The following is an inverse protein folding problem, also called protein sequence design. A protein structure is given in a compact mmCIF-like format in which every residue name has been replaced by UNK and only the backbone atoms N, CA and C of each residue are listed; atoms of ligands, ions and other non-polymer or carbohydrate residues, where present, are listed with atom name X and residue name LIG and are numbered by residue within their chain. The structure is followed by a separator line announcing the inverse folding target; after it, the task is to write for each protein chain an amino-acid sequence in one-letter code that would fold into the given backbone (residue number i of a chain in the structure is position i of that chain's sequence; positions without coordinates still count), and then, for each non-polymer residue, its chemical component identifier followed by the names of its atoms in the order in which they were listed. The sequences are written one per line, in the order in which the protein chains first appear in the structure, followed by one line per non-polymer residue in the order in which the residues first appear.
data_IF_146488559170
#
_entry.id   IF_146488559170
#
_cell.length_a   1.000
_cell.length_b   1.000
_cell.length_c   1.000
_cell.angle_alpha   90.00
_cell.angle_beta   90.00
_cell.angle_gamma   90.00
#
_symmetry.space_group_name_H-M   'P 1'
#
loop_
_entity.id
_entity.type
_entity.pdbx_description
1 polymer ?
#
# COMPACT_ATOMS: atom_id res chain seq x y z
N UNK A 1 9.67 84.16 -25.62
CA UNK A 1 9.91 83.05 -26.20
C UNK A 1 10.11 81.79 -25.09
N UNK A 2 9.30 80.75 -24.64
CA UNK A 2 9.63 80.04 -24.04
C UNK A 2 9.02 78.62 -25.03
N UNK A 3 10.19 77.80 -24.72
CA UNK A 3 10.16 76.47 -25.82
C UNK A 3 9.30 75.02 -24.58
N UNK A 4 8.70 74.26 -24.99
CA UNK A 4 8.07 73.96 -24.21
C UNK A 4 8.35 72.02 -24.13
N UNK A 5 8.80 71.41 -23.21
CA UNK A 5 9.47 70.55 -22.57
C UNK A 5 8.89 69.59 -22.56
N UNK A 6 9.01 68.37 -23.71
CA UNK A 6 8.41 67.62 -23.82
C UNK A 6 8.48 66.30 -22.40
N UNK A 7 7.96 65.81 -21.83
CA UNK A 7 8.12 64.95 -21.26
C UNK A 7 7.97 63.18 -21.61
N UNK A 8 8.81 62.75 -21.67
CA UNK A 8 8.66 61.24 -22.09
C UNK A 8 7.99 60.37 -21.13
N UNK A 9 6.89 60.00 -20.81
CA UNK A 9 6.63 59.13 -19.67
C UNK A 9 7.05 57.19 -20.26
N UNK A 10 8.03 57.02 -19.80
CA UNK A 10 8.60 55.43 -19.50
C UNK A 10 7.32 54.54 -19.18
N UNK A 11 6.71 53.83 -19.91
CA UNK A 11 5.94 52.78 -19.53
C UNK A 11 6.61 51.48 -18.80
N UNK A 12 6.55 51.38 -17.50
CA UNK A 12 6.97 49.91 -16.98
C UNK A 12 6.11 48.86 -17.41
N UNK A 13 6.10 47.89 -18.28
CA UNK A 13 5.80 46.88 -18.78
C UNK A 13 6.01 45.84 -17.77
N UNK A 14 5.17 45.35 -16.73
CA UNK A 14 4.99 44.45 -15.87
C UNK A 14 4.94 43.26 -16.04
N UNK A 15 5.90 42.95 -16.30
CA UNK A 15 5.26 40.86 -16.96
C UNK A 15 5.21 40.46 -16.28
N UNK A 16 3.69 39.80 -15.59
CA UNK A 16 3.57 38.52 -14.61
C UNK A 16 3.55 37.40 -15.18
N UNK A 17 5.16 37.21 -14.69
CA UNK A 17 5.25 35.49 -14.87
C UNK A 17 4.16 34.51 -14.09
N UNK A 18 3.23 33.91 -14.63
CA UNK A 18 2.79 33.37 -14.60
C UNK A 18 3.08 31.78 -14.06
N UNK A 19 3.58 31.35 -12.86
CA UNK A 19 4.45 29.81 -12.51
C UNK A 19 3.02 29.03 -12.79
N UNK A 20 2.76 28.46 -13.54
CA UNK A 20 2.35 26.84 -13.72
C UNK A 20 2.86 26.09 -13.28
N UNK A 21 2.82 25.51 -11.49
CA UNK A 21 2.61 24.80 -10.69
C UNK A 21 2.42 23.48 -11.28
N UNK A 22 2.45 22.71 -12.64
CA UNK A 22 1.91 21.45 -12.92
C UNK A 22 1.83 20.93 -11.81
N UNK A 23 0.90 20.45 -11.65
CA UNK A 23 0.80 18.53 -11.00
C UNK A 23 1.38 17.97 -11.68
N UNK A 24 2.90 17.28 -11.53
CA UNK A 24 2.77 15.96 -11.87
C UNK A 24 2.18 14.73 -11.19
N UNK A 25 1.14 15.04 -11.90
CA UNK A 25 0.42 13.20 -11.44
C UNK A 25 1.66 12.10 -11.67
N UNK A 26 2.15 11.94 -10.82
CA UNK A 26 3.02 10.56 -11.06
C UNK A 26 2.13 9.55 -11.50
N UNK A 27 2.13 8.71 -12.39
CA UNK A 27 1.66 7.86 -13.48
C UNK A 27 1.14 6.77 -12.95
N UNK A 28 0.81 7.09 -11.44
CA UNK A 28 0.03 5.65 -10.34
C UNK A 28 -0.92 5.82 -10.00
N UNK A 29 -1.83 5.00 -9.70
CA UNK A 29 -3.39 4.84 -9.27
C UNK A 29 -2.93 5.72 -7.87
N UNK A 30 -4.53 6.33 -7.59
CA UNK A 30 -4.33 6.78 -6.88
C UNK A 30 -4.21 6.43 -5.02
N UNK A 31 -3.86 7.07 -4.45
CA UNK A 31 -3.50 6.77 -2.71
C UNK A 31 -4.17 7.84 -1.99
N UNK A 32 -4.95 7.79 -1.96
CA UNK A 32 -6.15 9.13 -1.00
C UNK A 32 -5.63 9.36 0.54
N UNK A 33 -4.85 8.49 0.80
CA UNK A 33 -4.67 8.33 2.04
C UNK A 33 -2.72 8.33 2.37
N UNK A 34 -2.30 7.86 1.14
CA UNK A 34 -0.94 8.48 1.11
C UNK A 34 -0.40 7.20 1.64
N UNK A 35 -0.95 5.89 1.97
CA UNK A 35 -0.42 4.99 2.55
C UNK A 35 1.24 4.45 1.67
N UNK A 36 1.15 4.36 1.14
CA UNK A 36 2.69 4.34 0.34
C UNK A 36 3.77 4.78 0.64
N UNK A 37 3.46 6.29 0.79
CA UNK A 37 4.27 7.54 1.09
C UNK A 37 4.66 7.42 2.62
N UNK A 38 3.60 7.25 3.62
CA UNK A 38 3.73 7.27 4.80
C UNK A 38 4.29 5.53 5.37
N UNK A 39 3.96 4.85 4.86
CA UNK A 39 5.06 3.30 5.33
C UNK A 39 6.36 3.91 4.94
N UNK A 40 7.08 4.40 3.33
CA UNK A 40 8.46 4.60 3.31
C UNK A 40 8.84 5.38 4.16
N UNK A 41 10.01 4.37 4.83
CA UNK A 41 10.88 5.41 5.98
C UNK A 41 10.35 5.37 7.22
N UNK A 42 8.71 4.65 7.46
CA UNK A 42 7.82 4.88 8.28
C UNK A 42 7.17 3.41 8.87
N UNK A 43 6.39 3.32 9.26
CA UNK A 43 5.82 2.02 9.91
C UNK A 43 4.54 1.70 9.01
N UNK A 44 5.12 0.07 8.77
CA UNK A 44 3.94 -0.79 8.45
C UNK A 44 3.13 -1.85 9.44
N UNK A 45 1.73 -1.33 9.19
CA UNK A 45 1.06 -1.54 10.48
C UNK A 45 0.37 -3.06 9.77
N UNK A 46 0.55 -3.89 10.15
CA UNK A 46 -0.26 -5.22 9.60
C UNK A 46 -0.66 -6.41 10.51
N UNK A 47 -1.70 -6.45 10.34
CA UNK A 47 -2.67 -7.17 11.00
C UNK A 47 -2.25 -8.99 10.58
N UNK A 48 -2.34 -9.71 11.23
CA UNK A 48 -1.82 -11.49 10.98
C UNK A 48 -2.91 -12.57 11.53
N UNK A 49 -3.83 -12.82 10.66
CA UNK A 49 -4.28 -13.82 11.61
C UNK A 49 -3.50 -15.77 11.53
N UNK A 50 -4.03 -16.36 12.61
CA UNK A 50 -3.31 -17.62 12.80
C UNK A 50 -3.90 -18.43 11.49
N UNK A 51 -2.70 -19.22 10.71
CA UNK A 51 -3.43 -20.04 9.77
C UNK A 51 -1.85 -20.59 9.16
N UNK A 52 -1.67 -21.80 10.27
CA UNK A 52 -0.59 -22.61 9.67
C UNK A 52 -1.16 -23.58 8.35
N UNK A 53 0.08 -23.93 7.36
CA UNK A 53 1.52 -23.13 7.32
C UNK A 53 1.67 -21.71 7.00
N UNK A 54 0.88 -21.25 6.39
CA UNK A 54 1.26 -19.93 6.29
C UNK A 54 1.46 -18.56 7.32
N UNK A 55 0.71 -18.54 8.32
CA UNK A 55 0.93 -17.82 8.82
C UNK A 55 0.98 -18.59 10.81
N UNK A 56 2.41 -18.64 11.34
CA UNK A 56 2.33 -18.77 12.95
C UNK A 56 2.39 -17.90 13.89
N UNK A 57 0.82 -17.69 13.98
CA UNK A 57 0.96 -16.28 15.31
C UNK A 57 0.67 -16.79 16.79
N UNK A 58 0.93 -17.84 16.94
CA UNK A 58 1.02 -18.31 17.92
C UNK A 58 2.42 -17.59 18.77
N UNK A 59 3.29 -16.97 18.74
CA UNK A 59 3.95 -16.33 19.28
C UNK A 59 3.82 -15.04 20.01
N UNK A 60 5.27 -14.76 20.15
CA UNK A 60 5.38 -13.07 20.24
C UNK A 60 5.28 -11.98 19.06
N UNK A 61 5.56 -12.56 18.14
CA UNK A 61 5.22 -12.01 16.42
C UNK A 61 4.93 -12.95 15.76
N UNK A 62 4.34 -13.04 14.46
CA UNK A 62 4.28 -14.03 13.60
C UNK A 62 5.56 -14.44 12.92
N UNK A 63 5.52 -15.56 12.13
CA UNK A 63 6.02 -16.46 12.16
C UNK A 63 5.54 -17.36 10.18
N UNK A 64 6.47 -17.69 9.24
CA UNK A 64 6.14 -18.52 8.40
C UNK A 64 6.06 -17.39 7.25
N UNK A 65 6.16 -17.88 6.00
CA UNK A 65 6.00 -17.43 4.42
C UNK A 65 5.34 -15.98 4.45
N UNK A 66 4.33 -15.95 4.74
CA UNK A 66 3.59 -14.59 4.59
C UNK A 66 3.98 -13.69 5.27
N UNK A 67 4.29 -13.90 6.81
CA UNK A 67 5.00 -12.44 7.78
C UNK A 67 6.48 -12.62 7.26
N UNK A 68 7.57 -13.26 6.44
CA UNK A 68 8.76 -13.14 6.28
C UNK A 68 8.57 -12.42 4.94
N UNK A 69 7.64 -12.72 3.54
CA UNK A 69 7.28 -11.54 2.30
C UNK A 69 7.22 -10.03 2.97
N UNK A 70 6.38 -9.97 3.91
CA UNK A 70 5.89 -8.36 4.60
C UNK A 70 6.94 -8.00 5.15
N UNK A 71 8.16 -8.79 6.03
CA UNK A 71 8.82 -8.43 6.51
C UNK A 71 9.91 -8.07 5.41
N UNK A 72 10.14 -8.73 4.11
CA UNK A 72 11.07 -8.13 3.11
C UNK A 72 10.80 -7.25 2.12
N UNK A 73 9.51 -7.25 2.18
CA UNK A 73 8.39 -5.81 1.54
C UNK A 73 8.94 -4.18 2.14
N UNK A 74 8.77 -4.76 3.59
CA UNK A 74 8.78 -3.75 4.77
C UNK A 74 10.38 -3.01 4.48
N UNK A 75 11.80 -3.89 4.37
CA UNK A 75 12.75 -3.64 4.13
C UNK A 75 13.13 -2.97 3.07
N UNK A 76 12.76 -3.60 1.80
CA UNK A 76 12.94 -2.24 0.68
C UNK A 76 12.39 -1.47 0.74
N UNK A 77 11.83 -0.65 1.53
CA UNK A 77 11.02 0.55 2.28
C UNK A 77 11.63 1.32 3.39
N UNK A 78 12.86 0.76 4.25
CA UNK A 78 13.22 1.26 4.90
C UNK A 78 11.93 1.16 6.05
N UNK A 79 10.67 0.61 6.12
CA UNK A 79 9.76 0.32 6.93
C UNK A 79 9.85 -0.46 8.34
N UNK A 80 9.71 -0.16 9.35
CA UNK A 80 9.42 -0.78 10.47
C UNK A 80 7.97 -1.82 10.12
N UNK A 81 7.79 -3.24 10.32
CA UNK A 81 6.19 -4.00 10.64
C UNK A 81 6.13 -3.82 12.17
N UNK A 82 4.87 -3.33 12.48
CA UNK A 82 4.38 -3.70 13.70
C UNK A 82 3.21 -4.24 13.68
N UNK A 83 3.08 -5.29 14.35
CA UNK A 83 2.24 -6.65 14.27
C UNK A 83 0.64 -6.26 15.53
N UNK A 84 -0.25 -6.80 14.78
CA UNK A 84 -1.43 -7.20 15.75
C UNK A 84 -2.18 -8.38 15.19
N UNK A 85 -1.93 -9.15 16.38
CA UNK A 85 -2.45 -10.45 15.69
C UNK A 85 -4.15 -10.89 16.43
N UNK A 86 -4.46 -11.23 15.47
CA UNK A 86 -6.48 -11.59 15.89
C UNK A 86 -7.06 -12.07 14.83
N UNK A 87 -8.28 -12.36 15.16
CA UNK A 87 -8.96 -12.85 14.00
C UNK A 87 -9.34 -12.32 12.96
N UNK A 88 -9.92 -12.86 11.71
CA UNK A 88 -9.59 -12.47 10.38
C UNK A 88 -11.05 -11.20 10.56
N UNK A 89 -11.72 -11.35 11.11
CA UNK A 89 -12.91 -10.51 10.97
C UNK A 89 -12.79 -9.09 11.82
N UNK A 90 -12.00 -9.51 12.78
CA UNK A 90 -11.73 -7.86 13.89
C UNK A 90 -10.41 -7.06 13.36
N UNK A 91 -9.05 -8.35 12.54
CA UNK A 91 -8.27 -7.59 11.49
C UNK A 91 -8.98 -6.82 9.70
N UNK A 92 -10.05 -7.31 9.21
CA UNK A 92 -10.54 -6.89 8.15
C UNK A 92 -11.36 -5.15 9.20
N UNK A 93 -12.19 -5.54 10.13
CA UNK A 93 -12.61 -4.05 10.74
C UNK A 93 -11.72 -2.91 11.11
N UNK A 94 -10.53 -3.48 11.68
CA UNK A 94 -9.33 -2.31 12.12
C UNK A 94 -9.06 -1.98 10.33
N UNK A 95 -8.53 -2.75 9.13
CA UNK A 95 -7.97 -2.30 7.94
C UNK A 95 -8.95 -1.63 7.62
N UNK A 96 -10.65 -1.52 7.57
CA UNK A 96 -11.37 -0.62 6.95
C UNK A 96 -11.49 0.78 7.84
N UNK A 97 -11.45 0.40 8.97
CA UNK A 97 -10.85 1.72 9.63
C UNK A 97 -9.80 2.30 9.28
N UNK A 98 -8.98 2.28 8.78
CA UNK A 98 -7.29 2.68 8.60
C UNK A 98 -6.45 2.65 9.89
N UNK A 99 -6.95 1.53 10.64
CA UNK A 99 -6.02 1.53 11.72
C UNK A 99 -5.17 0.36 11.67
N UNK A 100 -5.10 -0.75 10.11
CA UNK A 100 -3.73 -1.31 9.74
C UNK A 100 -3.76 -0.43 7.98
N UNK A 101 -2.77 -1.43 7.55
CA UNK A 101 -2.28 -0.99 6.11
C UNK A 101 -2.27 -2.56 5.24
N UNK A 102 -2.03 -3.52 6.23
CA UNK A 102 -2.04 -4.76 5.32
C UNK A 102 -2.90 -5.60 6.56
N UNK A 103 -3.82 -6.99 5.55
CA UNK A 103 -3.73 -8.10 6.23
C UNK A 103 -3.57 -9.15 5.37
N UNK A 104 -3.10 -10.00 6.37
CA UNK A 104 -2.78 -11.63 5.91
C UNK A 104 -3.19 -12.57 6.98
N UNK A 105 -2.93 -14.14 6.15
CA UNK A 105 -3.28 -15.12 7.20
C UNK A 105 -4.34 -15.85 6.66
N UNK A 106 -3.39 -16.42 5.21
CA UNK A 106 -3.58 -17.70 4.34
C UNK A 106 -5.22 -16.84 3.49
N UNK A 107 -5.17 -15.96 3.32
CA UNK A 107 -6.59 -15.20 2.60
C UNK A 107 -6.80 -15.94 1.30
N UNK A 108 -7.27 -16.30 0.71
CA UNK A 108 -7.71 -16.65 -0.92
C UNK A 108 -8.53 -15.71 -1.64
N UNK A 109 -8.45 -15.75 -2.78
CA UNK A 109 -8.98 -15.41 -3.51
C UNK A 109 -10.93 -15.40 -3.85
N UNK A 110 -10.98 -16.64 -2.84
CA UNK A 110 -12.08 -16.69 -2.70
C UNK A 110 -12.84 -16.06 -1.83
N UNK A 111 -11.95 -15.39 -1.05
CA UNK A 111 -12.22 -14.28 0.63
C UNK A 111 -13.48 -13.67 0.29
N UNK A 112 -14.83 -13.48 1.41
CA UNK A 112 -15.45 -12.56 0.99
C UNK A 112 -15.17 -11.33 1.56
N UNK A 113 -14.32 -11.09 2.03
CA UNK A 113 -13.59 -9.69 2.22
C UNK A 113 -13.69 -8.31 0.77
N UNK A 114 -13.92 -8.88 -0.58
CA UNK A 114 -14.33 -8.02 -1.83
C UNK A 114 -14.78 -6.46 -1.59
N UNK A 115 -15.46 -6.58 -0.78
CA UNK A 115 -16.36 -5.13 -0.56
C UNK A 115 -16.08 -4.34 0.55
N UNK A 116 -15.09 -4.82 1.37
CA UNK A 116 -14.59 -4.14 2.62
C UNK A 116 -12.94 -4.31 2.39
N UNK A 117 -11.93 -4.66 1.57
CA UNK A 117 -10.73 -4.74 1.13
C UNK A 117 -10.45 -4.58 -0.07
N UNK A 118 -9.05 -4.15 -0.40
CA UNK A 118 -8.78 -4.76 -2.04
C UNK A 118 -7.58 -5.94 -1.70
N UNK A 119 -8.10 -6.52 -2.16
CA UNK A 119 -6.91 -8.26 -2.23
C UNK A 119 -6.91 -8.17 -3.55
N UNK A 120 -5.26 -8.21 -2.93
CA UNK A 120 -3.65 -8.03 -4.37
C UNK A 120 -4.49 -9.22 -5.10
N UNK A 121 -3.41 -9.11 -6.42
CA UNK A 121 -3.36 -10.47 -7.42
C UNK A 121 -3.24 -11.83 -6.25
N UNK A 122 -3.38 -12.86 -6.90
CA UNK A 122 -3.02 -14.24 -6.63
C UNK A 122 -1.47 -13.68 -6.84
N UNK A 123 -0.59 -14.39 -5.73
CA UNK A 123 1.25 -14.17 -5.50
C UNK A 123 1.74 -16.04 -5.30
N UNK A 124 0.67 -16.79 -4.87
CA UNK A 124 1.20 -18.12 -4.77
C UNK A 124 -0.19 -18.92 -4.48
N UNK A 125 0.13 -20.46 -4.83
CA UNK A 125 -0.90 -21.51 -4.84
C UNK A 125 -0.67 -22.15 -3.60
N UNK A 126 -1.91 -22.67 -3.15
CA UNK A 126 -1.57 -23.51 -1.66
C UNK A 126 -3.00 -24.52 -1.91
N UNK A 127 -2.49 -25.71 -1.17
CA UNK A 127 -3.73 -26.65 -1.09
C UNK A 127 -4.34 -26.54 -0.03
N UNK A 128 -5.55 -26.44 -0.34
CA UNK A 128 -6.68 -26.29 1.35
C UNK A 128 -6.67 -27.93 2.06
N UNK A 129 -7.91 -27.31 3.25
CA UNK A 129 -7.85 -28.84 3.92
C UNK A 129 -8.37 -29.65 3.22
N UNK A 130 -9.03 -29.58 2.37
CA UNK A 130 -10.24 -30.24 1.62
C UNK A 130 -9.35 -31.04 0.23
N UNK A 131 -8.02 -30.79 0.13
CA UNK A 131 -7.35 -31.15 -1.10
C UNK A 131 -7.75 -29.82 -2.66
N UNK A 132 -7.89 -28.77 -2.41
CA UNK A 132 -8.78 -28.34 -3.52
C UNK A 132 -7.42 -27.48 -3.57
N UNK A 133 -7.03 -26.73 -4.83
CA UNK A 133 -5.84 -25.30 -5.26
C UNK A 133 -6.61 -24.34 -4.61
N UNK A 134 -6.15 -23.48 -3.84
CA UNK A 134 -6.25 -22.21 -4.04
C UNK A 134 -5.23 -21.11 -4.15
N UNK A 135 -5.79 -19.66 -4.33
CA UNK A 135 -5.01 -19.13 -4.54
C UNK A 135 -4.53 -18.21 -3.58
N UNK A 136 -3.73 -17.78 -3.55
CA UNK A 136 -3.19 -16.52 -1.62
C UNK A 136 -3.15 -15.76 -2.13
N UNK A 137 -3.75 -14.49 -1.37
CA UNK A 137 -3.63 -12.86 -1.61
C UNK A 137 -3.61 -12.42 -0.45
N UNK A 138 -3.08 -10.89 -0.08
CA UNK A 138 -3.04 -10.43 0.92
C UNK A 138 -4.22 -9.47 0.65
N UNK A 139 -4.33 -8.75 1.66
CA UNK A 139 -6.33 -7.52 2.02
C UNK A 139 -4.94 -6.20 2.43
N UNK A 140 -5.67 -5.35 1.89
CA UNK A 140 -5.27 -3.56 1.80
C UNK A 140 -6.75 -2.55 2.20
N UNK A 141 -6.57 -1.53 2.06
CA UNK A 141 -7.69 -0.72 2.48
C UNK A 141 -8.22 -0.49 1.08
N UNK A 142 -9.28 -0.19 0.98
CA UNK A 142 -10.02 0.09 -0.18
C UNK A 142 -9.37 1.80 -0.89
N UNK A 143 -8.79 2.03 -2.19
CA UNK A 143 -8.84 2.90 -3.02
C UNK A 143 -7.06 3.37 -2.56
N UNK A 144 -6.49 2.97 -1.89
CA UNK A 144 -4.64 2.43 -2.07
C UNK A 144 -4.27 2.03 -2.85
N UNK A 145 -4.70 2.00 -4.30
CA UNK A 145 -4.51 1.40 -5.35
C UNK A 145 -2.88 1.76 -5.77
N UNK A 146 -2.19 2.83 -4.97
CA UNK A 146 -0.16 2.95 -5.88
C UNK A 146 0.36 1.72 -4.58
N UNK A 147 -0.02 1.71 -2.98
CA UNK A 147 0.21 0.36 -1.88
C UNK A 147 -0.02 -0.33 -2.55
N UNK A 148 -1.19 -0.67 -2.96
CA UNK A 148 -1.74 -2.53 -3.79
C UNK A 148 -0.53 -2.67 -4.76
N UNK A 149 -1.01 -1.45 -5.61
CA UNK A 149 0.46 -1.79 -6.65
C UNK A 149 2.07 -2.11 -6.71
N UNK A 150 2.30 -1.19 -5.78
CA UNK A 150 3.85 -1.29 -4.82
C UNK A 150 4.15 -2.72 -3.95
N UNK A 151 2.67 -3.35 -3.63
CA UNK A 151 3.30 -4.52 -2.54
C UNK A 151 2.79 -5.76 -3.87
N UNK A 152 2.23 -5.70 -5.22
CA UNK A 152 1.77 -6.94 -5.99
C UNK A 152 2.78 -6.90 -6.70
N UNK A 153 3.71 -5.91 -7.65
CA UNK A 153 4.95 -5.70 -7.96
C UNK A 153 5.79 -6.50 -6.93
N UNK A 154 5.76 -6.52 -5.75
CA UNK A 154 7.16 -7.20 -4.99
C UNK A 154 6.62 -8.74 -4.79
N UNK A 155 4.87 -8.97 -4.69
CA UNK A 155 4.93 -10.23 -4.62
C UNK A 155 5.10 -11.23 -5.66
N UNK A 156 4.92 -10.41 -7.38
CA UNK A 156 4.94 -10.92 -8.24
C UNK A 156 6.43 -11.12 -8.48
N UNK A 157 7.21 -10.99 -7.93
CA UNK A 157 8.80 -11.60 -7.48
C UNK A 157 9.27 -12.03 -6.85
N UNK A 158 8.82 -12.59 -5.52
CA UNK A 158 9.11 -13.16 -4.77
C UNK A 158 7.65 -14.16 -3.62
N UNK A 159 6.44 -13.84 -4.32
CA UNK A 159 6.12 -14.76 -3.83
C UNK A 159 5.54 -16.27 -3.78
N UNK A 160 6.30 -16.99 -5.02
CA UNK A 160 5.74 -18.66 -5.10
C UNK A 160 6.63 -19.12 -4.08
N UNK A 161 7.73 -18.68 -3.66
CA UNK A 161 8.16 -19.36 -2.34
C UNK A 161 6.99 -19.37 -1.12
N UNK A 162 6.48 -18.67 -0.96
CA UNK A 162 5.20 -18.77 0.50
C UNK A 162 3.82 -19.41 -0.03
N UNK A 163 3.99 -20.35 -0.78
CA UNK A 163 2.96 -21.43 -1.47
C UNK A 163 3.78 -22.81 -1.29
N UNK A 164 4.65 -23.10 -0.86
CA UNK A 164 5.30 -24.61 -0.96
C UNK A 164 5.49 -24.89 0.38
#
# INVERSE_FOLDING_TARGET
MPTPRRTLLTGALAAAGVVLTGCTSSGYPADPDGTLDRITGGTLRVGASHHPPHVDAAGAEPQGPEPDLVRAFAAERDARVEWTVSGEEALMTALKQGDLDLVLGGLTKKSPWTTDAGLTRPYAETTGPDGEKAELVMAVPLGENQFQSALERFLDAHGEEAGA
#
